data_IF_569934762173
#
_entry.id   IF_569934762173
#
_cell.length_a   1.000
_cell.length_b   1.000
_cell.length_c   1.000
_cell.angle_alpha   90.00
_cell.angle_beta   90.00
_cell.angle_gamma   90.00
#
_symmetry.space_group_name_H-M   'P 1'
#
loop_
_entity.id
_entity.type
_entity.pdbx_description
1 polymer ?
#
# COMPACT_ATOMS: atom_id res chain seq x y z
N UNK A 1 -5.29 -14.95 -3.39
CA UNK A 1 -4.28 -13.92 -3.66
C UNK A 1 -3.00 -14.06 -3.30
N UNK A 2 -2.71 -14.46 -2.28
CA UNK A 2 -0.97 -15.62 -2.12
C UNK A 2 -0.64 -16.25 -3.09
N UNK A 3 -1.49 -17.06 -3.67
CA UNK A 3 -1.19 -18.23 -5.03
C UNK A 3 -0.90 -17.50 -5.81
N UNK A 4 -1.49 -15.93 -6.10
CA UNK A 4 -1.16 -15.88 -7.87
C UNK A 4 0.43 -14.88 -7.77
N UNK A 5 0.37 -14.38 -6.81
CA UNK A 5 1.94 -13.01 -6.18
C UNK A 5 2.98 -14.27 -6.36
N UNK A 6 2.50 -15.58 -5.73
CA UNK A 6 3.62 -16.50 -5.54
C UNK A 6 3.85 -17.42 -6.77
N UNK A 7 2.91 -17.59 -7.50
CA UNK A 7 3.01 -18.19 -9.08
C UNK A 7 4.01 -16.86 -9.51
N UNK A 8 3.73 -16.11 -10.12
CA UNK A 8 4.68 -14.84 -10.65
C UNK A 8 5.77 -14.48 -10.32
N UNK A 9 6.64 -14.91 -8.22
CA UNK A 9 7.49 -14.92 -8.29
C UNK A 9 8.19 -15.90 -8.59
N UNK A 10 7.43 -17.34 -8.56
CA UNK A 10 8.25 -18.49 -9.57
C UNK A 10 8.56 -18.21 -11.09
N UNK A 11 8.01 -17.30 -11.64
CA UNK A 11 8.49 -17.09 -12.94
C UNK A 11 9.20 -16.18 -13.23
N UNK A 12 9.32 -14.92 -12.59
CA UNK A 12 10.46 -13.96 -12.27
C UNK A 12 11.07 -14.40 -11.51
N UNK A 13 12.51 -15.21 -11.84
CA UNK A 13 13.02 -16.15 -10.69
C UNK A 13 14.40 -14.66 -10.04
N UNK A 14 13.82 -14.24 -9.42
CA UNK A 14 14.44 -13.04 -8.92
C UNK A 14 15.88 -13.22 -8.56
N UNK A 15 17.17 -13.05 -8.00
CA UNK A 15 18.18 -13.33 -8.01
C UNK A 15 18.06 -13.71 -6.52
N UNK A 16 18.62 -14.10 -5.64
CA UNK A 16 18.37 -14.35 -4.37
C UNK A 16 18.78 -12.84 -3.48
N UNK A 17 17.92 -12.25 -2.55
CA UNK A 17 18.18 -11.35 -1.83
C UNK A 17 17.35 -10.01 -2.51
N UNK A 18 16.42 -10.25 -3.68
CA UNK A 18 16.16 -8.91 -4.18
C UNK A 18 14.29 -8.83 -3.64
N UNK A 19 13.79 -9.47 -2.98
CA UNK A 19 12.35 -9.51 -2.39
C UNK A 19 11.88 -8.95 -1.03
N UNK A 20 12.97 -8.06 -0.92
CA UNK A 20 12.77 -7.09 0.37
C UNK A 20 12.32 -5.72 0.14
N UNK A 21 12.23 -4.84 1.42
CA UNK A 21 11.75 -3.55 1.04
C UNK A 21 12.62 -2.63 2.02
N UNK A 22 13.67 -2.00 1.66
CA UNK A 22 14.62 -1.12 2.89
C UNK A 22 13.56 0.21 3.59
N UNK A 23 13.84 0.58 4.27
CA UNK A 23 13.27 1.43 4.96
C UNK A 23 14.22 2.40 6.01
N UNK A 24 14.31 3.33 6.16
CA UNK A 24 15.03 4.25 6.40
C UNK A 24 14.67 4.26 7.95
N UNK A 25 15.20 4.45 9.93
CA UNK A 25 15.31 4.20 10.54
C UNK A 25 14.64 5.61 10.79
N UNK A 26 14.27 6.76 10.66
CA UNK A 26 13.53 7.69 10.50
C UNK A 26 11.94 7.46 10.43
N UNK A 27 11.99 6.54 8.86
CA UNK A 27 10.86 6.04 8.60
C UNK A 27 10.43 5.54 9.25
N UNK A 28 11.11 4.35 9.65
CA UNK A 28 10.40 3.04 10.48
C UNK A 28 9.90 3.60 11.75
N UNK A 29 10.35 4.79 12.45
CA UNK A 29 9.55 5.62 13.62
C UNK A 29 8.34 6.11 13.04
N UNK A 30 8.33 6.63 11.95
CA UNK A 30 7.21 7.51 11.32
C UNK A 30 6.05 6.28 11.35
N UNK A 31 6.40 5.14 10.89
CA UNK A 31 5.53 3.59 10.51
C UNK A 31 5.19 3.57 11.99
N UNK A 32 5.73 3.20 12.96
CA UNK A 32 5.22 2.75 14.36
C UNK A 32 4.25 3.70 14.52
N UNK A 33 4.62 5.10 14.42
CA UNK A 33 3.64 6.63 15.14
C UNK A 33 2.30 6.16 14.76
N UNK A 34 2.14 6.26 12.89
CA UNK A 34 1.18 6.06 12.05
C UNK A 34 0.11 4.56 12.35
N UNK A 35 0.85 3.52 12.76
CA UNK A 35 0.14 2.60 13.61
C UNK A 35 0.08 2.62 14.65
N UNK A 36 -0.03 3.40 15.71
CA UNK A 36 -0.33 3.85 16.97
C UNK A 36 -1.63 4.80 16.66
N UNK A 37 -1.80 5.60 15.65
CA UNK A 37 -2.72 6.71 15.32
C UNK A 37 -3.79 5.61 14.80
N UNK A 38 -3.75 4.68 14.23
CA UNK A 38 -4.86 4.32 13.09
C UNK A 38 -3.90 2.62 12.88
N UNK A 39 -4.23 1.49 13.19
CA UNK A 39 -4.01 0.60 12.24
C UNK A 39 -4.18 0.24 11.10
N UNK A 40 -5.46 1.02 10.94
CA UNK A 40 -6.05 0.34 9.41
C UNK A 40 -5.62 1.37 8.42
N UNK A 41 -5.23 2.74 8.76
CA UNK A 41 -3.82 3.43 7.97
C UNK A 41 -2.56 2.62 7.69
N UNK A 42 -1.78 2.37 8.55
CA UNK A 42 -0.96 1.29 8.36
C UNK A 42 -1.04 0.00 7.75
N UNK A 43 -2.36 -0.45 7.52
CA UNK A 43 -2.47 -2.02 7.05
C UNK A 43 -2.46 -1.74 5.59
N UNK A 44 -3.20 -0.26 5.12
CA UNK A 44 -3.94 -0.24 3.83
C UNK A 44 -2.02 0.73 3.43
N UNK A 45 -1.28 1.29 3.85
CA UNK A 45 0.02 1.99 3.16
C UNK A 45 0.65 0.37 3.41
N UNK A 46 0.88 -0.65 4.29
CA UNK A 46 1.90 -1.32 3.71
C UNK A 46 1.02 -2.28 2.76
N UNK A 47 -0.63 -2.32 1.91
CA UNK A 47 -0.90 -2.72 0.90
C UNK A 47 -0.24 -2.47 -0.06
N UNK A 48 -0.07 -0.94 -0.09
CA UNK A 48 0.29 0.08 -1.35
C UNK A 48 1.73 -0.60 -1.29
N UNK A 49 2.46 0.07 -0.47
CA UNK A 49 4.10 -0.48 -0.68
C UNK A 49 4.71 -2.06 -0.93
N UNK A 50 3.63 -3.18 -0.99
CA UNK A 50 4.02 -4.10 -1.36
C UNK A 50 3.77 -4.63 -3.04
N UNK A 51 2.51 -3.28 -3.10
CA UNK A 51 2.00 -3.43 -4.52
C UNK A 51 3.00 -2.77 -5.41
N UNK A 52 3.62 -1.45 -4.91
CA UNK A 52 4.52 -0.55 -5.77
C UNK A 52 5.48 -1.49 -6.67
N UNK A 53 5.69 -1.00 -7.86
CA UNK A 53 6.67 -1.18 -8.88
C UNK A 53 7.69 -0.30 -8.98
N UNK A 54 8.42 -0.21 -9.94
CA UNK A 54 9.54 0.83 -10.05
C UNK A 54 8.96 2.25 -10.77
N UNK A 55 7.49 2.29 -10.64
CA UNK A 55 7.02 3.98 -10.55
C UNK A 55 6.61 3.82 -9.40
N UNK A 56 7.02 3.32 -8.18
CA UNK A 56 6.40 4.23 -7.15
C UNK A 56 4.76 4.47 -6.65
N UNK A 57 4.18 3.65 -7.80
CA UNK A 57 2.70 4.10 -7.92
C UNK A 57 1.62 2.91 -8.01
N UNK A 58 0.62 3.13 -7.03
CA UNK A 58 -0.47 1.55 -7.06
C UNK A 58 -1.52 2.55 -7.58
N UNK A 59 -2.36 2.06 -8.68
CA UNK A 59 -3.45 2.00 -9.02
C UNK A 59 -4.67 0.63 -8.62
N UNK A 60 -5.26 1.27 -7.75
CA UNK A 60 -6.35 0.53 -7.04
C UNK A 60 -7.42 0.73 -6.72
N UNK A 61 -8.75 -0.07 -6.78
CA UNK A 61 -9.82 0.54 -6.86
C UNK A 61 -10.52 0.46 -5.19
N UNK A 62 -11.32 1.66 -4.77
CA UNK A 62 -11.93 1.01 -3.74
C UNK A 62 -12.41 -0.10 -3.38
N UNK A 63 -12.96 -1.02 -4.51
CA UNK A 63 -13.48 -2.26 -4.12
C UNK A 63 -12.66 -3.35 -3.67
N UNK A 64 -11.56 -3.54 -4.78
CA UNK A 64 -10.08 -4.15 -4.78
C UNK A 64 -9.52 -3.98 -3.01
N UNK A 65 -9.69 -2.31 -2.52
CA UNK A 65 -9.21 -2.10 -1.24
C UNK A 65 -10.08 -2.79 -0.31
N UNK A 66 -11.42 -2.68 -0.49
CA UNK A 66 -12.70 -3.67 0.61
C UNK A 66 -12.29 -5.47 0.91
N UNK A 67 -11.79 -5.48 -0.42
CA UNK A 67 -11.74 -7.03 -0.60
C UNK A 67 -10.33 -7.65 -0.23
N UNK A 68 -9.53 -6.81 -0.19
CA UNK A 68 -7.92 -6.56 0.65
C UNK A 68 -8.19 -6.37 2.45
N UNK A 69 -8.53 -5.69 2.17
CA UNK A 69 -8.45 -5.30 4.31
C UNK A 69 -9.95 -5.94 4.93
N UNK A 70 -10.89 -5.79 4.48
CA UNK A 70 -11.73 -6.48 4.79
C UNK A 70 -13.09 -5.39 5.50
N UNK A 71 -12.56 -3.98 5.14
CA UNK A 71 -13.43 -2.81 5.66
C UNK A 71 -14.73 -2.39 4.27
N UNK A 72 -15.10 -1.84 5.21
CA UNK A 72 -16.25 -0.91 4.27
C UNK A 72 -15.63 0.32 3.65
N UNK A 73 -15.68 1.00 2.43
CA UNK A 73 -15.71 2.01 1.99
C UNK A 73 -15.43 3.39 2.89
N UNK A 74 -16.53 3.77 3.41
CA UNK A 74 -16.14 4.76 4.26
C UNK A 74 -14.87 4.73 5.78
N UNK A 75 -14.74 3.52 5.85
CA UNK A 75 -13.46 3.35 6.89
C UNK A 75 -12.56 3.53 6.13
N UNK A 76 -12.05 2.94 4.89
CA UNK A 76 -10.70 2.80 4.08
C UNK A 76 -10.90 4.38 3.74
N UNK A 77 -11.98 5.16 3.16
CA UNK A 77 -11.66 6.81 2.68
C UNK A 77 -11.02 7.61 4.08
N UNK A 78 -11.56 7.32 5.08
CA UNK A 78 -10.69 7.86 6.17
C UNK A 78 -9.73 7.36 6.24
N UNK A 79 -9.12 6.31 5.93
CA UNK A 79 -7.41 5.63 6.42
C UNK A 79 -7.19 6.58 5.12
N UNK A 80 -7.13 6.82 3.95
CA UNK A 80 -6.86 7.15 2.84
C UNK A 80 -7.19 8.69 3.32
N UNK A 81 -7.70 9.37 3.79
CA UNK A 81 -7.41 10.53 3.75
C UNK A 81 -6.18 10.77 5.47
N UNK A 82 -6.45 10.05 6.41
CA UNK A 82 -5.58 10.30 7.45
C UNK A 82 -3.73 10.28 6.68
N UNK A 83 -4.00 9.25 5.58
CA UNK A 83 -2.74 9.17 5.17
C UNK A 83 -2.05 10.30 4.00
N UNK A 84 -3.03 11.14 3.22
CA UNK A 84 -2.72 12.16 2.25
C UNK A 84 -2.61 13.21 3.50
N UNK A 85 -3.32 13.39 4.67
CA UNK A 85 -2.87 14.89 5.90
C UNK A 85 -1.73 14.64 5.83
N UNK A 86 -1.34 13.04 6.44
CA UNK A 86 -0.13 12.97 7.08
C UNK A 86 1.30 12.91 5.99
N UNK A 87 1.57 13.36 5.29
CA UNK A 87 1.68 13.21 3.74
C UNK A 87 2.91 11.86 3.41
N UNK A 88 1.66 10.74 3.97
CA UNK A 88 2.55 9.18 3.40
C UNK A 88 2.12 8.72 1.60
N UNK A 89 0.67 10.05 1.51
CA UNK A 89 0.33 9.53 0.26
C UNK A 89 0.48 10.27 -0.48
N UNK A 90 0.16 10.79 -2.03
CA UNK A 90 -0.70 11.66 -2.82
C UNK A 90 -1.84 10.68 -3.68
N UNK A 91 -2.81 11.20 -3.56
CA UNK A 91 -4.17 10.99 -4.15
C UNK A 91 -4.28 11.28 -5.85
N UNK A 92 -3.98 10.75 -7.37
CA UNK A 92 -4.04 11.24 -8.14
C UNK A 92 -5.01 10.70 -9.11
N UNK A 93 -6.15 11.48 -9.68
CA UNK A 93 -7.26 10.82 -10.28
C UNK A 93 -6.70 11.01 -11.87
N UNK A 94 -6.72 9.48 -12.17
CA UNK A 94 -6.33 8.80 -13.36
C UNK A 94 -7.30 7.90 -14.11
N UNK A 95 -8.14 8.99 -15.25
CA UNK A 95 -9.74 8.95 -15.47
C UNK A 95 -10.64 8.38 -14.79
N UNK A 96 -11.12 7.63 -14.56
CA UNK A 96 -11.98 6.89 -13.51
C UNK A 96 -11.40 6.12 -12.26
N UNK A 97 -10.10 5.89 -12.04
CA UNK A 97 -9.38 5.35 -11.03
C UNK A 97 -8.33 6.77 -10.13
N UNK A 98 -8.49 5.86 -9.38
CA UNK A 98 -7.02 6.82 -8.33
C UNK A 98 -5.71 6.09 -8.49
N UNK A 99 -4.54 6.35 -8.70
CA UNK A 99 -4.21 6.19 -8.66
C UNK A 99 -2.82 6.87 -7.21
N UNK A 100 -2.20 6.22 -6.35
CA UNK A 100 -1.68 6.00 -4.96
C UNK A 100 -0.05 6.47 -5.26
N UNK A 101 0.43 7.79 -5.00
CA UNK A 101 1.87 7.69 -4.95
C UNK A 101 2.68 8.35 -3.83
#
# INVERSE_FOLDING_TARGET
MSDLLDAEKAAQRLPKNMDFVQVSRAELRAIADLGAKSALALDLLMVLAQSMDKQNAVMISFKAMQQILGKSRPTLDRAVRLLREDNWIQVVKVGTANAYV
#
